data_IF_483426619689
#
_entry.id   IF_483426619689
#
_cell.length_a   1.000
_cell.length_b   1.000
_cell.length_c   1.000
_cell.angle_alpha   90.00
_cell.angle_beta   90.00
_cell.angle_gamma   90.00
#
_symmetry.space_group_name_H-M   'P 1'
#
loop_
_entity.id
_entity.type
_entity.pdbx_description
1 polymer ?
#
# COMPACT_ATOMS: atom_id res chain seq x y z
N UNK A 1 24.59 29.32 -2.85
CA UNK A 1 24.98 28.08 -2.73
C UNK A 1 24.79 27.54 -4.29
N UNK A 2 25.71 26.28 -4.59
CA UNK A 2 25.45 25.76 -5.60
C UNK A 2 24.86 24.06 -5.36
N UNK A 3 23.65 23.69 -5.45
CA UNK A 3 23.40 22.73 -5.56
C UNK A 3 23.96 21.92 -6.49
N UNK A 4 23.71 19.95 -5.80
CA UNK A 4 23.90 19.29 -7.02
C UNK A 4 22.83 18.39 -6.91
N UNK A 5 22.18 17.80 -7.39
CA UNK A 5 21.48 16.72 -7.72
C UNK A 5 22.17 15.17 -8.62
N UNK A 6 22.07 14.14 -7.78
CA UNK A 6 22.80 13.08 -8.01
C UNK A 6 21.30 11.64 -8.16
N UNK A 7 21.41 11.48 -9.31
CA UNK A 7 20.72 10.37 -9.65
C UNK A 7 21.04 8.46 -9.83
N UNK A 8 20.61 7.69 -9.09
CA UNK A 8 20.96 6.40 -9.19
C UNK A 8 20.33 5.42 -9.08
N UNK A 9 20.23 4.56 -9.38
CA UNK A 9 19.59 2.81 -9.10
C UNK A 9 19.66 2.50 -7.88
N UNK A 10 19.27 1.43 -7.32
CA UNK A 10 19.20 0.73 -6.22
C UNK A 10 20.45 0.12 -6.19
N UNK A 11 21.13 -0.47 -5.62
CA UNK A 11 22.49 -1.06 -5.31
C UNK A 11 23.28 -0.10 -6.20
N UNK A 12 23.47 1.46 -7.13
CA UNK A 12 24.06 2.25 -7.17
C UNK A 12 25.41 2.56 -6.48
N UNK A 13 26.25 3.12 -6.26
CA UNK A 13 27.59 3.39 -5.76
C UNK A 13 26.91 4.53 -5.20
N UNK A 14 26.36 4.60 -3.68
CA UNK A 14 25.93 5.66 -2.81
C UNK A 14 27.60 6.35 -1.70
N UNK A 15 28.68 5.41 -2.06
CA UNK A 15 29.87 5.69 -1.02
C UNK A 15 30.13 7.15 -0.98
N UNK A 16 29.94 7.72 0.23
CA UNK A 16 30.95 9.10 0.15
C UNK A 16 30.27 10.14 -0.35
N UNK A 17 28.80 9.71 -0.59
CA UNK A 17 27.77 11.07 -1.44
C UNK A 17 26.37 10.95 -0.58
N UNK A 18 25.81 11.89 0.34
CA UNK A 18 24.98 12.14 0.52
C UNK A 18 23.75 13.00 0.29
N UNK A 19 22.52 13.46 0.60
CA UNK A 19 21.92 14.56 0.33
C UNK A 19 20.52 15.12 1.79
N UNK A 20 20.87 16.29 1.45
CA UNK A 20 19.34 16.71 2.06
C UNK A 20 18.05 16.53 1.98
N UNK A 21 17.81 16.18 0.72
CA UNK A 21 16.71 15.37 0.18
C UNK A 21 17.03 14.24 -0.49
N UNK A 22 16.05 13.02 -0.20
CA UNK A 22 16.15 11.87 -0.82
C UNK A 22 15.33 11.64 -1.30
N UNK A 23 15.31 11.45 -2.85
CA UNK A 23 13.42 10.81 -3.24
C UNK A 23 13.93 9.39 -3.75
N UNK A 24 13.58 8.36 -3.45
CA UNK A 24 13.10 7.18 -4.10
C UNK A 24 12.23 7.41 -5.16
N UNK A 25 12.07 6.70 -6.45
CA UNK A 25 10.91 6.49 -7.44
C UNK A 25 11.29 5.11 -7.64
N UNK A 26 10.41 4.54 -7.78
CA UNK A 26 9.58 3.18 -8.03
C UNK A 26 11.30 2.08 -8.01
N UNK A 27 11.25 1.73 -6.45
CA UNK A 27 12.61 1.31 -6.07
C UNK A 27 12.85 0.25 -6.57
N UNK A 28 11.43 -0.85 -7.14
CA UNK A 28 11.28 -2.04 -7.80
C UNK A 28 9.76 -1.67 -8.63
N UNK A 29 11.10 -2.12 -9.63
CA UNK A 29 10.36 -1.46 -11.30
C UNK A 29 9.34 -2.43 -12.07
N UNK A 30 9.43 -3.87 -11.24
CA UNK A 30 8.78 -4.72 -12.17
C UNK A 30 8.34 -5.71 -11.27
N UNK A 31 6.91 -6.60 -11.75
CA UNK A 31 5.66 -6.94 -11.09
C UNK A 31 5.97 -8.26 -10.59
N UNK A 32 7.17 -8.43 -11.55
CA UNK A 32 7.97 -10.18 -11.16
C UNK A 32 8.89 -10.19 -10.46
N UNK A 33 9.42 -8.95 -9.72
CA UNK A 33 10.80 -8.50 -9.05
C UNK A 33 10.11 -7.75 -7.69
N UNK A 34 8.72 -7.66 -7.38
CA UNK A 34 8.01 -7.63 -6.23
C UNK A 34 7.21 -8.80 -5.77
N UNK A 35 6.77 -9.55 -6.36
CA UNK A 35 6.54 -10.67 -6.15
C UNK A 35 7.44 -11.95 -5.73
N UNK A 36 8.67 -11.75 -6.20
CA UNK A 36 10.05 -12.28 -5.18
C UNK A 36 9.97 -11.67 -3.91
N UNK A 37 10.15 -12.39 -2.78
CA UNK A 37 10.54 -12.24 -1.55
C UNK A 37 11.76 -11.75 -1.58
N UNK A 38 12.72 -12.47 -2.15
CA UNK A 38 14.34 -11.96 -2.11
C UNK A 38 14.38 -10.40 -2.23
N UNK A 39 13.52 -10.11 -3.65
CA UNK A 39 13.76 -8.93 -4.09
C UNK A 39 12.98 -7.90 -3.24
N UNK A 40 12.21 -8.35 -2.50
CA UNK A 40 11.22 -7.03 -1.43
C UNK A 40 12.30 -6.72 -0.23
N UNK A 41 12.68 -7.65 0.49
CA UNK A 41 13.90 -7.87 1.54
C UNK A 41 14.92 -6.94 1.01
N UNK A 42 15.70 -7.60 -0.21
CA UNK A 42 16.89 -6.72 -0.64
C UNK A 42 16.41 -5.07 -0.59
N UNK A 43 15.50 -4.81 -1.00
CA UNK A 43 14.93 -3.28 -1.56
C UNK A 43 15.10 -2.76 0.15
N UNK A 44 14.34 -3.52 0.92
CA UNK A 44 14.12 -2.91 2.60
C UNK A 44 15.64 -2.96 3.18
N UNK A 45 16.28 -4.05 3.18
CA UNK A 45 18.04 -4.05 3.50
C UNK A 45 18.93 -2.82 3.05
N UNK A 46 18.77 -2.62 1.74
CA UNK A 46 19.67 -1.21 1.37
C UNK A 46 18.98 -0.05 1.68
N UNK A 47 17.58 0.08 2.12
CA UNK A 47 16.84 1.37 2.14
C UNK A 47 17.44 1.53 3.93
N UNK A 48 17.24 0.29 4.29
CA UNK A 48 17.51 0.64 6.00
C UNK A 48 19.60 0.51 6.53
N UNK A 49 20.05 0.07 5.71
CA UNK A 49 21.23 -0.23 5.96
C UNK A 49 22.10 0.55 4.84
N UNK A 50 21.43 0.89 3.97
CA UNK A 50 22.57 1.79 2.90
C UNK A 50 22.30 3.51 2.73
N UNK A 51 20.68 3.29 3.10
CA UNK A 51 19.93 4.82 2.13
C UNK A 51 19.75 5.43 3.46
N UNK A 52 19.44 5.31 4.62
CA UNK A 52 19.16 6.31 5.45
C UNK A 52 20.71 6.87 6.51
N UNK A 53 21.32 6.20 6.12
CA UNK A 53 23.13 6.73 6.81
C UNK A 53 23.24 8.03 5.48
N UNK A 54 22.64 8.07 4.58
CA UNK A 54 22.84 9.31 2.90
C UNK A 54 22.40 10.51 3.42
N UNK A 55 21.33 10.39 4.43
CA UNK A 55 20.46 11.68 4.96
C UNK A 55 21.49 12.42 5.89
N UNK A 56 21.86 13.48 5.30
CA UNK A 56 23.11 14.74 5.52
C UNK A 56 22.95 15.16 6.55
N UNK A 57 21.22 15.31 6.52
CA UNK A 57 20.45 16.52 8.09
C UNK A 57 19.57 15.81 8.04
N UNK A 58 19.67 14.71 9.26
CA UNK A 58 18.45 14.11 10.21
C UNK A 58 17.85 14.48 10.72
N UNK A 59 17.46 16.08 10.86
CA UNK A 59 16.58 16.60 11.62
C UNK A 59 15.65 17.60 10.69
N UNK A 60 16.45 18.47 9.75
CA UNK A 60 15.71 18.69 8.70
C UNK A 60 15.35 18.64 7.17
N UNK A 61 16.00 17.58 7.12
CA UNK A 61 16.45 16.66 5.62
C UNK A 61 14.97 15.70 5.49
N UNK A 62 14.85 15.09 3.95
CA UNK A 62 13.58 14.75 4.00
C UNK A 62 13.50 13.40 2.99
N UNK A 63 13.22 12.19 3.30
CA UNK A 63 13.05 11.36 2.95
C UNK A 63 11.86 10.94 2.31
N UNK A 64 11.78 11.28 0.69
CA UNK A 64 10.33 10.95 -0.22
C UNK A 64 10.49 9.60 -0.88
N UNK A 65 9.41 8.79 -1.17
CA UNK A 65 9.55 7.66 -1.22
C UNK A 65 8.42 7.80 -2.29
N UNK A 66 8.12 7.47 -3.71
CA UNK A 66 7.23 7.53 -4.92
C UNK A 66 6.73 6.56 -5.28
N UNK A 67 5.53 5.04 -4.82
CA UNK A 67 6.28 3.83 -5.98
C UNK A 67 4.29 4.00 -5.97
N UNK A 68 4.05 2.52 -6.69
CA UNK A 68 3.05 2.03 -6.98
C UNK A 68 2.94 0.76 -5.84
N UNK A 69 1.92 0.57 -5.10
CA UNK A 69 1.72 -0.50 -4.09
C UNK A 69 1.49 -1.52 -4.90
N UNK A 70 2.44 -2.58 -5.16
CA UNK A 70 2.14 -3.97 -5.68
C UNK A 70 2.40 -5.08 -4.94
N UNK A 71 2.66 -4.90 -3.88
CA UNK A 71 2.72 -6.23 -2.58
C UNK A 71 2.36 -5.75 -1.21
N UNK A 72 1.86 -6.33 -0.32
CA UNK A 72 1.36 -6.19 1.17
C UNK A 72 3.09 -5.72 1.47
N UNK A 73 4.10 -6.40 1.48
CA UNK A 73 5.62 -6.37 1.61
C UNK A 73 6.14 -6.12 0.70
N UNK A 74 5.62 -5.10 -0.09
CA UNK A 74 7.13 -4.01 -0.85
C UNK A 74 7.11 -3.08 0.22
N UNK A 75 7.90 -2.15 -0.23
CA UNK A 75 9.42 -1.46 1.03
C UNK A 75 7.94 -0.11 1.42
N UNK A 76 6.99 0.51 0.93
CA UNK A 76 5.55 1.66 1.33
C UNK A 76 5.11 0.08 2.70
N UNK A 77 4.94 -1.24 2.66
CA UNK A 77 4.01 -1.59 3.11
C UNK A 77 5.51 -1.81 4.62
N UNK A 78 6.55 -2.24 4.49
CA UNK A 78 7.85 -2.07 5.41
C UNK A 78 7.51 -1.18 6.19
N UNK A 79 7.75 0.00 5.41
CA UNK A 79 7.84 1.26 6.28
C UNK A 79 6.69 1.86 7.10
N UNK A 80 5.53 1.82 6.37
CA UNK A 80 4.02 1.53 7.28
C UNK A 80 3.84 0.55 8.67
N UNK A 81 4.57 -0.38 8.64
CA UNK A 81 4.71 -1.40 9.61
C UNK A 81 5.67 -1.03 10.88
N UNK A 82 6.56 -0.30 10.47
CA UNK A 82 7.40 0.56 11.35
C UNK A 82 6.83 1.37 12.11
N UNK A 83 7.89 1.36 13.11
CA UNK A 83 7.49 2.89 14.36
C UNK A 83 7.54 4.69 13.86
N UNK A 84 7.89 4.78 12.47
CA UNK A 84 8.50 5.48 11.92
C UNK A 84 6.88 6.53 11.36
N UNK A 85 7.27 7.78 11.73
CA UNK A 85 5.41 8.86 11.10
C UNK A 85 5.97 9.18 9.90
N UNK A 86 5.59 8.37 9.03
CA UNK A 86 5.25 8.59 7.48
C UNK A 86 4.47 9.43 7.43
N UNK A 87 3.99 10.37 6.44
CA UNK A 87 3.24 11.74 6.09
C UNK A 87 2.63 10.39 4.41
N UNK A 88 1.67 10.16 4.90
CA UNK A 88 1.24 9.20 3.97
C UNK A 88 -0.04 10.03 2.40
N UNK A 89 0.84 9.97 1.39
CA UNK A 89 -0.16 10.43 0.50
C UNK A 89 -0.87 9.20 -0.33
N UNK A 90 -1.88 8.34 -0.19
CA UNK A 90 -2.44 7.67 -1.16
C UNK A 90 -3.60 7.85 -1.96
N UNK A 91 -3.10 7.84 -3.16
CA UNK A 91 -4.23 8.13 -4.31
C UNK A 91 -4.64 7.24 -5.08
N UNK A 92 -5.88 6.30 -4.54
CA UNK A 92 -6.35 5.11 -5.69
C UNK A 92 -7.03 6.12 -6.73
N UNK A 93 -7.05 5.28 -7.90
CA UNK A 93 -7.74 5.54 -8.95
C UNK A 93 -8.74 6.16 -9.49
N UNK A 94 -10.05 5.41 -8.17
CA UNK A 94 -11.37 5.31 -7.91
C UNK A 94 -11.54 5.78 -6.17
N UNK A 95 -11.72 6.75 -5.41
CA UNK A 95 -11.71 6.81 -4.28
C UNK A 95 -12.91 5.82 -3.58
N UNK A 96 -11.97 5.41 -2.64
CA UNK A 96 -12.98 4.13 -2.10
C UNK A 96 -13.76 4.83 -0.62
N UNK A 97 -13.76 6.13 -0.53
CA UNK A 97 -14.24 7.04 0.83
C UNK A 97 -14.09 8.33 0.78
N UNK A 98 -14.95 9.16 1.02
CA UNK A 98 -14.49 11.16 1.05
C UNK A 98 -13.58 11.12 2.07
N UNK A 99 -12.66 12.03 1.34
CA UNK A 99 -10.75 11.78 1.67
C UNK A 99 -11.05 14.07 2.00
N UNK A 100 -10.08 13.96 2.70
CA UNK A 100 -10.07 15.52 2.84
C UNK A 100 -8.04 15.49 2.75
N UNK A 101 -7.84 15.74 1.41
CA UNK A 101 -6.14 15.97 1.02
C UNK A 101 -5.84 17.01 1.34
N UNK A 102 -4.49 17.59 2.38
CA UNK A 102 -3.96 18.58 1.96
C UNK A 102 -3.40 18.96 1.02
N UNK A 103 -2.97 20.45 0.50
CA UNK A 103 -2.21 20.56 -0.11
C UNK A 103 -1.59 21.76 -0.44
N UNK A 104 -1.35 22.01 1.13
CA UNK A 104 -0.73 23.23 1.61
C UNK A 104 -1.24 24.45 1.33
N UNK A 105 -0.64 25.36 2.08
CA UNK A 105 -1.23 26.76 2.07
C UNK A 105 -2.47 26.94 3.20
N UNK A 106 -2.85 25.77 3.65
CA UNK A 106 -4.00 25.76 4.10
C UNK A 106 -5.18 25.44 3.45
N UNK A 107 -5.29 25.06 2.07
CA UNK A 107 -5.85 24.62 1.29
C UNK A 107 -5.93 22.83 1.07
N UNK A 108 -7.62 22.70 1.14
CA UNK A 108 -7.43 21.40 0.43
C UNK A 108 -8.55 20.69 -0.72
N UNK A 109 -7.30 19.63 -0.94
CA UNK A 109 -8.16 19.03 -1.78
C UNK A 109 -9.77 18.48 -1.61
N UNK A 110 -10.33 18.03 -1.93
CA UNK A 110 -11.41 17.21 -1.55
C UNK A 110 -12.07 16.20 -3.01
N UNK A 111 -12.14 14.67 -2.61
CA UNK A 111 -12.61 13.73 -3.45
C UNK A 111 -13.28 13.07 -2.38
N UNK A 112 -14.52 12.63 -3.19
CA UNK A 112 -15.97 11.86 -2.76
C UNK A 112 -15.89 10.36 -2.97
N UNK A 113 -16.50 9.49 -2.23
CA UNK A 113 -16.07 8.63 -2.67
C UNK A 113 -16.70 7.76 -4.09
N UNK A 114 -16.34 7.09 -5.18
CA UNK A 114 -16.76 7.07 -6.33
C UNK A 114 -15.90 8.09 -7.61
N UNK A 115 -14.92 9.26 -6.62
CA UNK A 115 -14.61 10.18 -7.57
C UNK A 115 -13.64 9.59 -8.65
N UNK A 116 -13.02 9.53 -9.59
CA UNK A 116 -11.80 8.83 -10.40
C UNK A 116 -11.00 10.23 -9.97
N UNK A 117 -9.72 9.62 -9.75
CA UNK A 117 -8.31 10.46 -9.80
C UNK A 117 -8.17 11.44 -10.86
N UNK A 118 -8.12 10.83 -12.14
CA UNK A 118 -8.10 11.89 -13.83
C UNK A 118 -8.84 11.53 -14.47
N UNK A 119 -9.97 11.91 -14.50
CA UNK A 119 -10.75 11.51 -15.11
C UNK A 119 -10.85 11.77 -17.19
N UNK A 120 -10.40 13.03 -17.40
CA UNK A 120 -9.86 12.91 -18.25
C UNK A 120 -9.12 12.28 -18.88
N UNK A 121 -7.91 11.64 -18.45
CA UNK A 121 -6.83 10.13 -18.78
C UNK A 121 -7.53 9.16 -18.60
N UNK A 122 -8.54 8.71 -17.54
CA UNK A 122 -8.82 7.38 -17.47
C UNK A 122 -10.32 7.18 -16.87
N UNK A 123 -10.82 7.55 -17.50
CA UNK A 123 -12.60 7.57 -17.36
C UNK A 123 -12.92 6.49 -16.86
N UNK A 124 -13.83 6.02 -15.71
CA UNK A 124 -14.60 5.34 -15.21
C UNK A 124 -14.20 3.71 -15.82
N UNK A 125 -15.09 3.90 -17.48
CA UNK A 125 -15.12 3.15 -18.37
C UNK A 125 -14.00 2.26 -18.54
N UNK A 126 -12.74 2.68 -19.04
CA UNK A 126 -11.47 2.84 -19.13
C UNK A 126 -10.96 1.83 -17.81
N UNK A 127 -10.85 2.34 -16.82
CA UNK A 127 -10.76 1.46 -15.28
C UNK A 127 -11.71 0.58 -14.71
N UNK A 128 -12.51 0.07 -15.54
CA UNK A 128 -13.82 -1.07 -15.83
C UNK A 128 -12.95 -1.81 -16.39
N UNK A 129 -12.86 -1.56 -17.98
CA UNK A 129 -12.06 -2.04 -18.12
C UNK A 129 -10.69 -2.87 -18.37
N UNK A 130 -10.02 -2.14 -17.83
CA UNK A 130 -8.53 -2.78 -16.95
C UNK A 130 -8.68 -2.91 -16.06
N UNK A 131 -10.23 -3.23 -15.28
CA UNK A 131 -10.04 -4.34 -14.06
C UNK A 131 -10.22 -5.17 -14.20
N UNK A 132 -11.30 -6.05 -15.56
CA UNK A 132 -11.71 -6.55 -16.63
C UNK A 132 -10.28 -7.50 -16.60
N UNK A 133 -9.64 -6.78 -17.50
CA UNK A 133 -8.15 -7.79 -18.26
C UNK A 133 -7.32 -7.76 -17.13
N UNK A 134 -6.91 -6.76 -16.07
CA UNK A 134 -6.06 -7.77 -14.97
C UNK A 134 -6.03 -8.45 -14.27
N UNK A 135 -7.51 -8.51 -13.55
CA UNK A 135 -8.22 -9.16 -12.89
C UNK A 135 -8.12 -8.15 -11.25
N UNK A 136 -8.88 -8.58 -10.38
CA UNK A 136 -9.32 -8.01 -9.71
C UNK A 136 -7.94 -7.48 -8.34
N UNK A 137 -6.95 -8.46 -8.16
CA UNK A 137 -6.18 -8.45 -7.43
C UNK A 137 -4.79 -7.56 -8.00
N UNK A 138 -4.67 -7.80 -9.33
CA UNK A 138 -3.52 -6.84 -9.67
C UNK A 138 -4.15 -5.23 -9.71
N UNK A 139 -5.43 -5.24 -10.31
CA UNK A 139 -5.94 -4.02 -10.48
C UNK A 139 -6.55 -3.25 -9.09
N UNK A 140 -6.71 -4.05 -7.83
CA UNK A 140 -6.57 -3.61 -6.62
C UNK A 140 -5.01 -2.66 -5.83
N UNK A 141 -3.75 -4.11 -6.09
CA UNK A 141 -3.07 -3.58 -5.81
C UNK A 141 -2.28 -1.90 -6.93
N UNK A 142 -2.29 -1.59 -8.11
CA UNK A 142 -1.82 -0.92 -8.94
C UNK A 142 -2.46 0.28 -8.83
N UNK A 143 -4.04 0.23 -9.15
CA UNK A 143 -5.02 1.17 -9.27
C UNK A 143 -5.59 1.52 -8.06
N UNK A 144 -5.84 0.57 -7.24
CA UNK A 144 -6.03 0.92 -5.59
C UNK A 144 -5.58 1.13 -4.76
N UNK A 145 -4.21 0.86 -4.65
CA UNK A 145 -2.96 1.01 -3.82
C UNK A 145 -3.24 0.26 -2.70
N UNK A 146 -3.96 -0.61 -2.83
CA UNK A 146 -4.27 -1.40 -2.05
C UNK A 146 -3.89 -2.92 -2.44
N UNK A 147 -2.59 -3.77 -2.33
CA UNK A 147 -2.16 -4.82 -2.48
C UNK A 147 -2.70 -5.57 -1.62
N UNK A 148 -3.00 -7.20 -2.15
CA UNK A 148 -3.75 -8.04 -1.48
C UNK A 148 -2.85 -9.52 -1.94
N UNK A 149 -2.70 -10.56 -0.95
CA UNK A 149 -2.01 -11.65 -0.83
C UNK A 149 -2.46 -12.28 -2.34
N UNK A 150 -1.63 -13.00 -2.95
CA UNK A 150 -1.65 -13.94 -3.96
C UNK A 150 -2.95 -15.16 -3.96
N UNK A 151 -3.79 -15.22 -4.60
CA UNK A 151 -4.70 -15.59 -4.35
C UNK A 151 -6.08 -15.58 -3.41
N UNK A 152 -6.09 -13.98 -2.95
CA UNK A 152 -7.23 -13.14 -2.27
C UNK A 152 -7.04 -13.84 -0.83
N UNK A 153 -6.48 -14.30 -0.60
CA UNK A 153 -6.69 -14.68 1.27
C UNK A 153 -6.68 -16.40 1.11
N UNK A 154 -6.51 -17.01 2.54
CA UNK A 154 -6.97 -18.21 2.65
C UNK A 154 -8.65 -18.51 2.44
N UNK A 155 -9.21 -17.67 2.31
CA UNK A 155 -11.00 -17.76 2.16
C UNK A 155 -11.13 -16.96 0.63
N UNK A 156 -11.75 -17.71 -0.17
CA UNK A 156 -12.27 -17.21 -1.39
C UNK A 156 -13.15 -16.49 -1.47
N UNK A 157 -13.50 -15.35 -1.18
CA UNK A 157 -14.70 -14.72 -1.73
C UNK A 157 -15.72 -15.76 -2.29
N UNK A 158 -16.08 -16.68 -3.63
CA UNK A 158 -16.58 -17.10 -4.08
C UNK A 158 -17.11 -18.00 -3.67
N UNK A 159 -16.42 -18.46 -2.21
CA UNK A 159 -16.72 -19.47 -1.60
C UNK A 159 -17.93 -19.23 -0.12
N UNK A 160 -18.35 -18.00 -0.19
CA UNK A 160 -19.24 -16.96 0.74
C UNK A 160 -20.15 -17.09 0.15
N UNK A 161 -21.68 -17.73 0.40
CA UNK A 161 -22.56 -17.63 -0.03
C UNK A 161 -23.75 -17.30 0.88
N UNK A 162 -23.96 -16.44 0.44
CA UNK A 162 -25.76 -15.49 0.88
C UNK A 162 -26.95 -15.77 1.13
N UNK A 163 -27.62 -15.64 1.81
CA UNK A 163 -29.24 -16.49 1.93
C UNK A 163 -30.04 -15.04 2.69
N UNK A 164 -31.09 -14.69 2.09
CA UNK A 164 -32.29 -14.29 2.74
C UNK A 164 -32.76 -14.26 3.79
N UNK A 165 -33.06 -15.91 3.48
CA UNK A 165 -33.27 -16.65 4.93
C UNK A 165 -32.41 -17.40 5.05
N UNK A 166 -32.27 -17.70 6.92
CA UNK A 166 -31.16 -18.88 6.99
C UNK A 166 -32.40 -19.88 6.56
N UNK A 167 -31.34 -21.25 6.37
CA UNK A 167 -31.82 -22.32 6.07
C UNK A 167 -32.57 -23.17 7.67
N UNK A 168 -33.01 -23.79 7.59
CA UNK A 168 -33.64 -24.74 8.57
C UNK A 168 -32.46 -25.73 8.85
N UNK A 169 -31.84 -25.14 10.32
CA UNK A 169 -30.93 -25.86 10.89
C UNK A 169 -31.51 -26.88 11.98
N UNK A 170 -31.20 -28.32 11.70
CA UNK A 170 -31.18 -29.46 13.03
C UNK A 170 -29.68 -28.79 14.02
N UNK A 171 -29.15 -28.74 14.03
CA UNK A 171 -27.99 -28.27 14.61
C UNK A 171 -27.44 -27.21 14.84
N UNK A 172 -27.33 -25.81 15.79
CA UNK A 172 -26.57 -24.94 15.61
C UNK A 172 -25.44 -24.95 16.09
N UNK A 173 -24.25 -24.75 15.50
CA UNK A 173 -22.52 -24.93 16.42
C UNK A 173 -21.95 -23.17 16.38
N UNK A 174 -21.69 -22.67 17.12
CA UNK A 174 -20.73 -21.68 17.33
C UNK A 174 -19.59 -22.13 17.39
N UNK A 175 -18.70 -21.08 16.51
CA UNK A 175 -17.22 -21.30 17.12
C UNK A 175 -16.85 -19.47 17.77
N UNK A 176 -15.80 -19.49 18.39
CA UNK A 176 -15.58 -17.97 18.97
C UNK A 176 -14.15 -18.25 18.87
N UNK A 177 -13.73 -17.75 17.73
CA UNK A 177 -12.57 -16.84 18.29
C UNK A 177 -12.02 -15.64 18.88
N UNK A 178 -11.36 -15.18 19.91
CA UNK A 178 -11.44 -14.46 21.22
C UNK A 178 -10.02 -13.92 21.10
N UNK A 179 -9.68 -12.82 20.86
CA UNK A 179 -8.61 -11.79 20.84
C UNK A 179 -8.12 -12.14 22.57
N UNK A 180 -6.59 -12.53 22.20
CA UNK A 180 -6.03 -12.48 23.76
C UNK A 180 -6.07 -11.31 24.50
N UNK A 181 -5.76 -10.20 23.88
CA UNK A 181 -5.69 -8.76 24.58
C UNK A 181 -6.64 -8.21 24.02
N UNK A 182 -7.46 -7.13 25.06
CA UNK A 182 -8.19 -6.22 24.82
C UNK A 182 -7.28 -4.58 24.33
N UNK A 183 -7.47 -3.71 23.08
CA UNK A 183 -6.69 -3.00 22.24
C UNK A 183 -6.61 -2.70 20.81
N UNK A 184 -6.82 -1.41 20.38
CA UNK A 184 -7.42 -0.87 18.61
C UNK A 184 -6.25 -1.64 18.06
N UNK A 185 -5.05 -2.18 18.17
CA UNK A 185 -3.76 -2.73 17.50
C UNK A 185 -4.12 -4.29 17.86
N UNK A 186 -5.22 -5.21 18.33
CA UNK A 186 -5.22 -6.31 18.58
C UNK A 186 -6.84 -7.00 17.49
N UNK A 187 -6.52 -8.41 17.29
CA UNK A 187 -7.16 -8.70 16.57
C UNK A 187 -8.52 -8.99 16.83
N UNK A 188 -9.70 -8.68 16.04
CA UNK A 188 -11.03 -8.91 16.80
C UNK A 188 -11.26 -10.33 17.52
N UNK A 189 -12.07 -10.56 18.70
CA UNK A 189 -13.20 -11.36 18.68
C UNK A 189 -14.22 -11.85 18.12
N UNK A 190 -14.12 -12.64 17.30
CA UNK A 190 -15.04 -13.28 15.94
C UNK A 190 -15.89 -14.59 16.32
N UNK A 191 -16.96 -14.70 16.07
CA UNK A 191 -18.16 -15.62 16.21
C UNK A 191 -18.42 -15.95 14.78
N UNK A 192 -18.64 -17.21 14.95
CA UNK A 192 -19.10 -17.89 13.07
C UNK A 192 -19.97 -18.71 14.11
N UNK A 193 -21.23 -19.00 12.90
CA UNK A 193 -22.33 -19.19 13.61
C UNK A 193 -22.84 -20.29 12.35
N UNK A 194 -22.87 -21.84 12.35
CA UNK A 194 -23.48 -22.93 11.37
C UNK A 194 -24.18 -23.82 11.80
#
# INVERSE_FOLDING_TARGET
MNGFRLAISVDGTLTGRGGHIIIIDDPIAALAAVLSQKSRVHVADWFFNTLLSRLDDKQNGAIVLIMQRLHEDDLAGFLLRGSEDWTVLSLPAIAEHDEEIPIGNGQVHFRRAGDVLHPAREPKEVLESLRAQLGPEIYSAQYQQRPVPPGGGTIKRAWIRRYDRPPEAGLIIQSWDVANKQGEENDYSVCTTG
#
